data_IF_029526778039
#
_entry.id   IF_029526778039
#
_cell.length_a   1.000
_cell.length_b   1.000
_cell.length_c   1.000
_cell.angle_alpha   90.00
_cell.angle_beta   90.00
_cell.angle_gamma   90.00
#
_symmetry.space_group_name_H-M   'P 1'
#
loop_
_entity.id
_entity.type
_entity.pdbx_description
1 polymer ?
#
# COMPACT_ATOMS: atom_id res chain seq x y z
N UNK A 1 -24.43 -11.13 8.46
CA UNK A 1 -25.40 -10.96 7.80
C UNK A 1 -25.30 -11.99 6.31
N UNK A 2 -26.35 -12.42 5.91
CA UNK A 2 -26.19 -13.19 4.53
C UNK A 2 -27.38 -12.55 3.27
N UNK A 3 -26.80 -13.00 2.29
CA UNK A 3 -27.94 -12.52 0.71
C UNK A 3 -27.99 -13.44 -0.09
N UNK A 4 -29.16 -13.97 0.06
CA UNK A 4 -30.16 -14.73 -0.72
C UNK A 4 -30.22 -14.37 -2.32
N UNK A 5 -29.18 -15.57 -2.79
CA UNK A 5 -29.58 -15.26 -4.47
C UNK A 5 -29.94 -15.99 -5.27
N UNK A 6 -31.14 -16.71 -4.74
CA UNK A 6 -32.28 -17.97 -4.79
C UNK A 6 -31.41 -19.58 -5.21
N UNK A 7 -30.28 -19.22 -6.04
CA UNK A 7 -29.37 -20.30 -6.26
C UNK A 7 -28.56 -20.92 -4.88
N UNK A 8 -28.18 -19.08 -4.02
CA UNK A 8 -26.99 -19.74 -2.98
C UNK A 8 -26.96 -18.28 -2.37
N UNK A 9 -26.93 -18.88 -1.03
CA UNK A 9 -26.66 -17.71 -0.22
C UNK A 9 -25.08 -17.22 0.53
N UNK A 10 -24.80 -16.09 0.05
CA UNK A 10 -23.57 -15.58 0.50
C UNK A 10 -23.70 -15.21 1.79
N UNK A 11 -22.87 -15.64 2.62
CA UNK A 11 -22.78 -15.36 3.98
C UNK A 11 -21.53 -14.26 4.22
N UNK A 12 -21.67 -13.41 5.08
CA UNK A 12 -20.73 -12.55 5.95
C UNK A 12 -20.59 -13.08 7.42
N UNK A 13 -19.48 -13.98 7.48
CA UNK A 13 -19.58 -14.91 8.78
C UNK A 13 -18.67 -14.03 10.01
N UNK A 14 -18.51 -13.19 10.05
CA UNK A 14 -17.87 -11.95 11.15
C UNK A 14 -18.63 -11.45 11.58
N UNK A 15 -18.26 -11.84 12.91
CA UNK A 15 -18.88 -10.93 14.49
C UNK A 15 -18.44 -9.65 14.40
N UNK A 16 -17.53 -9.08 13.77
CA UNK A 16 -16.63 -8.04 13.82
C UNK A 16 -17.11 -6.87 12.71
N UNK A 17 -18.50 -7.02 11.96
CA UNK A 17 -18.42 -5.82 11.09
C UNK A 17 -17.14 -4.85 10.47
N UNK A 18 -16.59 -5.76 10.23
CA UNK A 18 -14.84 -5.03 9.46
C UNK A 18 -15.12 -4.34 8.38
N UNK A 19 -16.63 -4.14 8.25
CA UNK A 19 -16.71 -3.28 6.71
C UNK A 19 -17.88 -3.15 6.20
N UNK A 20 -18.47 -2.29 5.67
CA UNK A 20 -19.80 -1.98 5.75
C UNK A 20 -19.70 -2.01 3.89
N UNK A 21 -20.49 -3.28 3.28
CA UNK A 21 -20.42 -3.29 2.20
C UNK A 21 -22.06 -2.32 1.01
N UNK A 22 -21.29 -1.89 0.68
CA UNK A 22 -22.37 -0.96 -0.38
C UNK A 22 -23.17 -1.74 -1.31
N UNK A 23 -24.26 -1.61 -1.85
CA UNK A 23 -24.88 -2.21 -2.30
C UNK A 23 -25.89 -1.11 -3.49
N UNK A 24 -26.07 -1.27 -4.19
CA UNK A 24 -26.58 -0.42 -5.23
C UNK A 24 -27.36 -1.07 -6.30
N UNK A 25 -28.37 -0.71 -7.07
CA UNK A 25 -29.01 -1.36 -8.68
C UNK A 25 -27.98 -0.95 -9.55
N UNK A 26 -27.33 -0.05 -9.40
CA UNK A 26 -26.66 0.63 -10.48
C UNK A 26 -25.34 1.05 -9.85
N UNK A 27 -23.89 1.36 -10.80
CA UNK A 27 -22.63 2.00 -10.16
C UNK A 27 -23.15 3.99 -9.90
N UNK A 28 -23.83 4.39 -10.25
CA UNK A 28 -24.13 5.62 -9.81
C UNK A 28 -24.89 5.74 -8.65
N UNK A 29 -25.16 5.02 -7.68
CA UNK A 29 -26.24 5.05 -7.30
C UNK A 29 -25.12 4.52 -5.79
N UNK A 30 -24.02 4.09 -5.66
CA UNK A 30 -22.85 3.77 -4.83
C UNK A 30 -22.31 5.33 -4.48
N UNK A 31 -22.14 5.15 -3.32
CA UNK A 31 -21.62 6.56 -2.78
C UNK A 31 -20.54 7.35 -2.73
N UNK A 32 -19.48 6.05 -3.19
CA UNK A 32 -18.38 6.70 -3.98
C UNK A 32 -18.05 5.74 -5.29
N UNK A 33 -17.91 6.87 -6.36
CA UNK A 33 -17.39 5.83 -7.43
C UNK A 33 -15.91 6.23 -8.12
N UNK A 34 -15.47 5.22 -7.40
CA UNK A 34 -13.53 5.15 -7.99
C UNK A 34 -13.54 5.42 -9.41
N UNK A 35 -12.69 6.23 -9.74
CA UNK A 35 -12.16 5.98 -11.69
C UNK A 35 -11.41 4.70 -11.39
N UNK A 36 -11.96 3.41 -12.18
CA UNK A 36 -11.27 2.44 -12.72
C UNK A 36 -9.67 3.01 -13.30
N UNK A 37 -8.74 2.85 -12.69
CA UNK A 37 -7.18 3.32 -12.80
C UNK A 37 -6.69 2.40 -13.96
N UNK A 38 -6.93 1.31 -13.83
CA UNK A 38 -7.03 0.37 -15.21
C UNK A 38 -7.39 0.84 -16.25
N UNK A 39 -8.60 1.27 -16.18
CA UNK A 39 -9.61 1.46 -17.98
C UNK A 39 -9.17 3.24 -18.17
N UNK A 40 -9.05 4.02 -17.02
CA UNK A 40 -9.20 5.45 -17.31
C UNK A 40 -7.99 6.36 -16.39
N UNK A 41 -6.87 5.48 -16.85
CA UNK A 41 -5.48 6.31 -15.82
C UNK A 41 -5.05 7.91 -16.24
N UNK A 42 -5.90 8.83 -17.12
CA UNK A 42 -6.22 9.90 -17.13
C UNK A 42 -6.55 10.87 -16.31
N UNK A 43 -7.87 10.14 -16.17
CA UNK A 43 -8.53 10.64 -15.59
C UNK A 43 -7.85 10.44 -14.20
N UNK A 44 -7.75 9.32 -13.20
CA UNK A 44 -7.60 8.87 -11.91
C UNK A 44 -6.00 10.22 -12.02
N UNK A 45 -4.46 10.30 -12.66
CA UNK A 45 -3.75 11.30 -12.98
C UNK A 45 -4.56 12.61 -12.53
N UNK A 46 -5.43 13.10 -13.22
CA UNK A 46 -6.18 14.22 -13.51
C UNK A 46 -6.75 14.70 -11.72
N UNK A 47 -7.46 13.59 -11.20
CA UNK A 47 -7.94 13.79 -10.05
C UNK A 47 -6.83 13.72 -8.58
N UNK A 48 -6.03 13.28 -8.79
CA UNK A 48 -4.77 13.04 -8.32
C UNK A 48 -3.65 14.67 -8.22
N UNK A 49 -3.89 15.38 -9.34
CA UNK A 49 -3.59 16.20 -9.73
C UNK A 49 -4.19 17.43 -9.16
N UNK A 50 -5.87 17.55 -9.10
CA UNK A 50 -6.61 18.16 -8.42
C UNK A 50 -6.38 18.14 -7.03
N UNK A 51 -6.83 16.97 -6.48
CA UNK A 51 -6.59 17.11 -5.13
C UNK A 51 -5.22 17.49 -4.15
N UNK A 52 -4.51 17.35 -4.83
CA UNK A 52 -2.82 17.95 -4.68
C UNK A 52 -3.14 19.53 -4.72
N UNK A 53 -3.58 19.80 -5.91
CA UNK A 53 -4.01 21.41 -5.80
C UNK A 53 -4.92 22.14 -4.59
N UNK A 54 -5.29 21.44 -4.05
CA UNK A 54 -6.50 21.68 -2.98
C UNK A 54 -5.72 21.48 -1.53
N UNK A 55 -5.10 20.56 -1.36
CA UNK A 55 -4.56 20.23 0.04
C UNK A 55 -3.29 21.07 -0.25
N UNK A 56 -2.73 21.57 -1.21
CA UNK A 56 -1.58 22.80 -0.25
C UNK A 56 -2.25 24.04 0.17
N UNK A 57 -3.38 24.26 -0.16
CA UNK A 57 -3.63 24.90 0.72
C UNK A 57 -3.50 25.16 2.20
N UNK A 58 -3.51 23.94 2.89
CA UNK A 58 -3.30 23.39 4.33
C UNK A 58 -2.04 22.99 4.45
N UNK A 59 -1.51 22.92 5.97
CA UNK A 59 -0.33 22.62 6.66
C UNK A 59 -0.31 21.56 6.22
N UNK A 60 1.18 20.78 5.00
CA UNK A 60 1.71 19.37 4.88
C UNK A 60 2.54 19.10 5.55
N UNK A 61 2.56 18.77 6.99
CA UNK A 61 3.67 18.72 7.71
C UNK A 61 3.84 17.32 8.08
N UNK A 62 2.06 16.55 8.03
CA UNK A 62 1.68 15.17 8.25
C UNK A 62 2.47 14.43 7.82
N UNK A 63 2.53 13.12 7.67
CA UNK A 63 2.91 11.76 7.41
C UNK A 63 1.88 11.39 5.65
N UNK A 64 2.26 11.58 4.59
CA UNK A 64 1.65 11.17 3.42
C UNK A 64 0.97 10.17 3.63
N UNK A 65 1.45 8.92 4.46
CA UNK A 65 0.71 7.60 4.68
C UNK A 65 -0.81 8.35 5.17
N UNK A 66 -0.65 8.96 6.56
CA UNK A 66 -1.51 9.05 7.17
C UNK A 66 -2.76 10.12 6.33
N UNK A 67 -2.44 11.09 5.77
CA UNK A 67 -2.90 11.88 4.81
C UNK A 67 -4.14 10.83 3.97
N UNK A 68 -3.07 10.22 3.05
CA UNK A 68 -3.31 9.24 1.87
C UNK A 68 -5.15 8.28 2.32
N UNK A 69 -4.74 7.83 3.81
CA UNK A 69 -5.25 6.88 4.53
C UNK A 69 -6.39 7.96 4.74
N UNK A 70 -6.55 9.20 5.13
CA UNK A 70 -7.66 9.67 6.22
C UNK A 70 -8.54 10.60 5.00
N UNK A 71 -7.92 11.53 4.39
CA UNK A 71 -8.08 12.28 3.80
C UNK A 71 -8.31 11.98 1.95
N UNK A 72 -7.72 11.17 1.45
CA UNK A 72 -7.48 10.07 0.43
C UNK A 72 -8.52 9.37 0.22
N UNK A 73 -9.47 8.63 0.79
CA UNK A 73 -10.03 8.55 0.78
C UNK A 73 -11.09 7.59 -1.04
N UNK A 74 -11.32 9.00 -1.30
CA UNK A 74 -11.77 9.44 -2.46
C UNK A 74 -10.68 9.12 -3.79
N UNK A 75 -9.52 9.15 -3.53
CA UNK A 75 -8.94 9.04 -4.67
C UNK A 75 -7.77 7.87 -4.75
N UNK A 76 -7.50 6.96 -3.34
CA UNK A 76 -6.30 6.51 -3.21
C UNK A 76 -6.79 5.40 -2.70
N UNK A 77 -7.11 4.03 -3.24
CA UNK A 77 -7.37 2.80 -2.91
C UNK A 77 -6.17 1.64 -2.46
N UNK A 78 -5.34 2.16 -1.10
CA UNK A 78 -4.87 0.99 -0.81
C UNK A 78 -3.25 1.46 -1.04
N UNK A 79 -2.61 2.51 -0.72
CA UNK A 79 -0.86 2.15 -1.76
C UNK A 79 -0.03 2.29 -0.11
N UNK A 80 1.50 2.14 -0.62
CA UNK A 80 2.23 2.15 0.23
C UNK A 80 3.28 2.84 -0.46
N UNK A 81 3.84 3.83 0.57
CA UNK A 81 4.64 4.97 0.31
C UNK A 81 5.95 4.77 1.55
N UNK A 82 7.05 5.26 1.64
CA UNK A 82 7.74 5.44 2.85
C UNK A 82 7.10 6.23 3.58
N UNK A 83 6.89 5.58 4.98
CA UNK A 83 6.41 5.64 6.09
C UNK A 83 6.84 6.93 6.97
N UNK A 84 7.73 7.52 6.66
CA UNK A 84 8.35 8.77 7.16
C UNK A 84 8.36 9.70 6.41
N UNK A 85 8.02 9.80 5.16
CA UNK A 85 7.55 11.53 4.63
C UNK A 85 6.33 11.85 4.78
N UNK A 86 6.69 13.28 4.81
CA UNK A 86 5.55 14.18 4.91
C UNK A 86 4.69 13.95 4.02
N UNK A 87 3.87 14.81 3.67
CA UNK A 87 2.34 15.31 2.78
C UNK A 87 3.43 16.24 1.75
N UNK A 88 4.09 17.14 2.46
CA UNK A 88 5.06 18.29 1.07
C UNK A 88 5.88 17.27 0.55
N UNK A 89 6.93 16.29 1.27
CA UNK A 89 7.66 15.44 0.96
C UNK A 89 7.33 14.84 -0.16
N UNK A 90 6.64 14.24 -0.36
CA UNK A 90 5.76 13.29 -1.96
C UNK A 90 5.24 14.53 -2.47
N UNK A 91 4.14 15.12 -2.42
CA UNK A 91 2.97 15.67 -3.24
C UNK A 91 3.84 17.48 -4.07
N UNK A 92 4.70 17.63 -3.44
CA UNK A 92 5.77 19.01 -3.94
C UNK A 92 7.09 18.10 -4.88
N UNK A 93 7.02 16.73 -4.87
CA UNK A 93 8.36 16.04 -5.75
C UNK A 93 7.46 15.28 -6.43
N UNK A 94 7.93 15.97 -7.98
CA UNK A 94 7.21 15.29 -9.26
C UNK A 94 7.62 13.72 -9.20
N UNK A 95 8.48 12.74 -8.74
CA UNK A 95 9.10 11.39 -8.94
C UNK A 95 8.34 11.04 -8.06
N UNK A 96 7.86 11.45 -6.70
CA UNK A 96 7.79 10.95 -5.69
C UNK A 96 5.76 10.26 -6.19
N UNK A 97 5.39 11.62 -6.32
CA UNK A 97 4.07 11.61 -6.42
C UNK A 97 3.70 10.00 -8.43
N UNK A 98 4.56 10.44 -9.30
CA UNK A 98 4.84 9.71 -10.18
C UNK A 98 5.07 8.20 -10.19
N UNK A 99 5.93 7.73 -9.11
CA UNK A 99 6.33 6.74 -8.40
C UNK A 99 4.90 6.09 -7.92
N UNK A 100 4.08 7.16 -7.44
CA UNK A 100 3.05 6.70 -6.40
C UNK A 100 1.93 6.19 -7.42
N UNK A 101 1.82 6.94 -8.45
CA UNK A 101 0.59 6.45 -9.19
C UNK A 101 0.66 6.09 -10.03
N UNK A 102 2.25 5.16 -10.60
CA UNK A 102 2.55 3.96 -11.43
C UNK A 102 2.49 2.56 -10.13
N UNK A 103 3.20 3.03 -8.86
CA UNK A 103 3.08 1.51 -8.46
C UNK A 103 1.31 1.48 -7.96
N UNK A 104 0.75 2.12 -8.02
CA UNK A 104 -0.95 2.08 -7.65
C UNK A 104 -1.79 1.80 -8.97
N UNK A 105 -1.31 1.95 -10.40
CA UNK A 105 -1.93 1.39 -11.28
C UNK A 105 -1.07 -0.15 -11.29
N UNK A 106 0.02 -0.50 -11.01
CA UNK A 106 0.71 -1.73 -10.83
C UNK A 106 -0.27 -2.72 -10.44
N UNK A 107 -0.14 -2.24 -9.49
CA UNK A 107 -0.85 -3.26 -7.78
C UNK A 107 -2.35 -3.40 -8.70
N UNK A 108 -3.14 -2.25 -9.45
CA UNK A 108 -4.62 -2.79 -9.15
C UNK A 108 -4.31 -3.55 -11.08
N UNK A 109 -3.35 -3.54 -11.84
CA UNK A 109 -3.56 -4.20 -12.95
C UNK A 109 -2.95 -5.89 -12.82
N UNK A 110 -2.15 -5.97 -11.63
CA UNK A 110 -1.64 -7.20 -11.06
C UNK A 110 -3.02 -7.61 -10.14
N UNK A 111 -3.83 -7.35 -9.64
CA UNK A 111 -4.58 -7.96 -9.33
C UNK A 111 -5.98 -8.41 -10.33
N UNK A 112 -6.15 -7.29 -10.96
CA UNK A 112 -7.10 -7.21 -12.26
C UNK A 112 -6.73 -8.55 -13.05
N UNK A 113 -5.42 -8.63 -13.15
CA UNK A 113 -5.07 -9.96 -14.62
C UNK A 113 -4.94 -10.78 -13.83
N UNK A 114 -4.62 -10.81 -12.43
CA UNK A 114 -4.11 -12.17 -11.88
C UNK A 114 -4.91 -12.95 -10.70
N UNK A 115 -5.80 -12.01 -10.00
CA UNK A 115 -6.61 -12.13 -8.85
C UNK A 115 -7.55 -13.52 -9.26
N UNK A 116 -7.79 -14.25 -10.48
CA UNK A 116 -8.31 -15.19 -10.17
C UNK A 116 -7.88 -16.38 -10.69
N UNK A 117 -6.67 -16.18 -11.05
CA UNK A 117 -5.32 -17.43 -10.67
C UNK A 117 -5.14 -17.54 -9.08
N UNK A 118 -4.70 -16.23 -8.72
CA UNK A 118 -4.40 -16.59 -7.44
C UNK A 118 -5.13 -16.62 -6.39
N UNK A 119 -6.60 -16.57 -6.89
CA UNK A 119 -7.53 -16.93 -5.61
C UNK A 119 -8.34 -18.49 -6.15
N UNK A 120 -7.97 -19.23 -7.14
CA UNK A 120 -8.47 -20.49 -7.21
C UNK A 120 -7.65 -21.21 -6.25
N UNK A 121 -6.13 -21.46 -6.04
CA UNK A 121 -5.86 -22.18 -4.79
C UNK A 121 -6.52 -22.04 -3.46
N UNK A 122 -7.10 -21.18 -3.26
CA UNK A 122 -7.70 -20.47 -2.06
C UNK A 122 -9.12 -21.22 -1.46
N UNK A 123 -9.72 -21.29 -2.90
CA UNK A 123 -11.60 -21.71 -2.72
C UNK A 123 -11.01 -23.61 -2.09
N UNK A 124 -11.91 -23.38 -0.87
CA UNK A 124 -12.27 -25.19 -0.43
C UNK A 124 -13.66 -24.65 -0.53
N UNK A 125 -13.85 -25.56 -1.03
CA UNK A 125 -15.83 -25.37 -1.62
C UNK A 125 -16.29 -23.73 -1.79
N UNK A 126 -16.48 -23.37 -0.80
CA UNK A 126 -17.37 -21.83 -1.27
C UNK A 126 -16.59 -20.92 -0.08
N UNK A 127 -15.46 -21.49 0.61
CA UNK A 127 -15.06 -20.08 1.92
C UNK A 127 -13.08 -20.02 1.12
N UNK A 128 -13.23 -18.86 1.39
CA UNK A 128 -11.97 -18.61 0.74
C UNK A 128 -11.03 -18.30 1.98
N UNK A 129 -9.71 -19.26 1.70
CA UNK A 129 -8.42 -19.32 2.77
C UNK A 129 -9.00 -20.31 3.70
N UNK A 130 -9.84 -21.22 3.48
CA UNK A 130 -9.79 -22.35 4.76
C UNK A 130 -8.70 -22.80 5.81
N UNK A 131 -7.99 -22.70 5.37
CA UNK A 131 -6.89 -23.54 5.71
C UNK A 131 -5.66 -22.02 6.24
N UNK A 132 -4.40 -23.10 7.66
CA UNK A 132 -3.10 -22.20 7.72
C UNK A 132 -2.70 -22.20 6.69
N UNK A 133 -2.64 -23.12 5.67
CA UNK A 133 -1.85 -22.93 4.62
C UNK A 133 -2.04 -22.28 3.76
N UNK A 134 -3.41 -22.20 3.22
CA UNK A 134 -3.87 -20.91 2.36
C UNK A 134 -3.35 -19.83 2.69
N UNK A 135 -4.13 -19.34 3.93
CA UNK A 135 -3.67 -18.12 4.83
C UNK A 135 -1.91 -17.32 4.11
N UNK A 136 -1.35 -18.61 4.81
CA UNK A 136 0.44 -18.33 4.86
C UNK A 136 0.81 -18.16 3.30
N UNK A 137 -0.20 -18.40 1.99
CA UNK A 137 0.44 -18.17 0.76
C UNK A 137 -0.37 -17.07 0.25
N UNK A 138 -0.80 -16.33 1.10
CA UNK A 138 -1.48 -14.97 0.66
C UNK A 138 -0.50 -14.12 1.07
N UNK A 139 0.40 -14.10 2.16
CA UNK A 139 1.79 -13.50 2.90
C UNK A 139 2.40 -13.19 1.60
N UNK A 140 2.89 -14.58 0.51
CA UNK A 140 3.39 -14.16 -0.44
C UNK A 140 3.23 -12.90 -1.74
N UNK A 141 2.02 -12.51 -1.64
CA UNK A 141 1.55 -11.46 -2.47
C UNK A 141 1.82 -10.10 -1.88
N UNK A 142 1.80 -9.89 -0.33
CA UNK A 142 2.42 -8.78 0.77
C UNK A 142 3.98 -8.70 0.20
N UNK A 143 4.18 -7.33 -0.43
CA UNK A 143 5.58 -7.32 -0.11
C UNK A 143 6.42 -7.21 1.32
N UNK A 144 6.16 -5.77 1.82
CA UNK A 144 6.95 -5.98 2.89
C UNK A 144 5.78 -6.13 4.38
N UNK A 145 4.71 -5.83 4.10
CA UNK A 145 3.60 -5.52 5.14
C UNK A 145 3.59 -6.92 5.74
N UNK A 146 3.65 -7.24 6.96
CA UNK A 146 3.67 -8.82 7.78
C UNK A 146 4.66 -9.28 7.73
N UNK A 147 5.85 -8.66 7.44
CA UNK A 147 7.19 -10.14 7.49
C UNK A 147 8.16 -9.11 7.97
N UNK A 148 9.23 -10.08 8.13
CA UNK A 148 9.93 -9.85 9.37
C UNK A 148 11.53 -9.10 8.04
N UNK A 149 11.32 -10.28 6.86
CA UNK A 149 12.43 -10.02 5.96
C UNK A 149 11.34 -10.23 4.81
N UNK A 150 12.32 -9.35 3.50
CA UNK A 150 11.43 -8.95 1.93
C UNK A 150 13.15 -9.93 1.35
N UNK A 151 12.95 -10.45 0.29
CA UNK A 151 13.69 -10.59 -0.80
C UNK A 151 13.76 -8.95 -1.59
N UNK A 152 14.72 -8.69 -2.71
CA UNK A 152 15.27 -7.42 -2.88
C UNK A 152 16.29 -7.52 -3.80
N UNK A 153 16.43 -6.99 -5.52
CA UNK A 153 17.73 -6.94 -5.54
C UNK A 153 19.36 -6.30 -5.16
N UNK A 154 20.20 -6.77 -5.64
CA UNK A 154 21.79 -6.44 -5.03
C UNK A 154 21.34 -5.08 -4.92
N UNK A 155 21.39 -3.92 -6.35
CA UNK A 155 21.08 -2.77 -6.28
C UNK A 155 20.31 -1.95 -4.78
N UNK A 156 18.79 -2.63 -4.68
CA UNK A 156 17.93 -1.93 -3.48
C UNK A 156 18.44 -2.54 -2.34
N UNK A 157 19.15 -3.14 -1.87
CA UNK A 157 20.14 -3.83 -0.84
C UNK A 157 20.99 -2.67 -0.71
N UNK A 158 21.91 -2.46 -1.58
CA UNK A 158 22.86 -1.43 -1.49
C UNK A 158 22.57 0.25 -1.58
N UNK A 159 21.55 0.03 -2.22
CA UNK A 159 20.70 1.89 -1.72
C UNK A 159 20.11 1.12 -0.18
N UNK A 160 19.46 0.65 0.05
CA UNK A 160 18.60 0.63 1.60
C UNK A 160 20.20 0.74 2.60
N UNK A 161 21.44 -0.06 2.53
CA UNK A 161 22.13 0.06 2.81
C UNK A 161 23.12 1.77 3.12
N UNK A 162 23.38 2.38 1.68
CA UNK A 162 23.90 3.49 1.57
C UNK A 162 22.72 5.07 2.15
N UNK A 163 21.22 4.75 2.10
CA UNK A 163 20.84 5.21 2.89
C UNK A 163 20.74 4.91 4.47
N UNK A 164 21.09 3.66 5.42
CA UNK A 164 20.95 4.13 6.32
C UNK A 164 22.39 4.48 7.36
N UNK A 165 23.52 4.03 6.02
CA UNK A 165 24.78 5.25 6.46
C UNK A 165 24.36 6.29 6.37
N UNK A 166 23.87 6.87 5.70
CA UNK A 166 23.85 8.01 5.12
C UNK A 166 22.88 8.69 6.78
N UNK A 167 21.77 8.42 7.28
CA UNK A 167 21.51 8.36 8.45
C UNK A 167 22.06 8.31 9.93
N UNK A 168 23.00 7.33 9.60
CA UNK A 168 24.18 7.03 11.00
C UNK A 168 25.30 8.33 11.10
N UNK A 169 25.75 8.57 10.00
CA UNK A 169 26.57 10.08 9.40
C UNK A 169 25.91 11.06 10.35
N UNK A 170 24.86 11.31 9.42
CA UNK A 170 24.17 12.50 10.05
C UNK A 170 23.33 12.54 11.23
N UNK A 171 23.00 11.49 11.48
CA UNK A 171 22.44 11.31 13.39
C UNK A 171 23.39 11.31 14.13
N UNK A 172 24.86 11.24 13.75
CA UNK A 172 25.62 11.41 14.60
C UNK A 172 26.23 12.79 15.01
N UNK A 173 26.07 13.45 13.85
CA UNK A 173 26.27 15.11 13.81
C UNK A 173 25.09 15.63 14.97
N UNK A 174 25.51 16.96 15.24
CA UNK A 174 24.69 17.76 16.06
C UNK A 174 23.81 18.76 15.26
N UNK A 175 24.24 19.08 13.59
CA UNK A 175 24.02 19.76 12.58
C UNK A 175 22.76 19.34 12.12
N UNK A 176 21.75 20.27 11.86
CA UNK A 176 20.04 19.75 11.36
C UNK A 176 21.10 19.31 9.48
N UNK A 177 20.33 18.73 8.85
CA UNK A 177 20.29 18.17 7.61
C UNK A 177 18.99 18.23 7.10
N UNK A 178 19.12 18.42 5.57
CA UNK A 178 17.79 18.29 4.84
C UNK A 178 17.47 16.80 4.33
N UNK A 179 16.42 16.01 4.15
CA UNK A 179 15.63 15.06 3.72
C UNK A 179 15.59 15.14 2.22
N UNK A 180 17.30 14.97 1.63
CA UNK A 180 16.95 14.91 0.38
C UNK A 180 18.20 14.13 -0.24
N UNK A 181 18.53 14.57 -1.74
CA UNK A 181 19.61 13.97 -2.59
C UNK A 181 21.08 14.51 -1.58
N UNK A 182 20.74 15.96 -1.17
CA UNK A 182 22.08 16.50 -0.65
C UNK A 182 22.89 16.21 0.40
N UNK A 183 22.06 15.31 1.67
CA UNK A 183 22.74 14.69 2.51
C UNK A 183 23.02 13.10 1.98
N UNK A 184 22.52 12.78 0.96
CA UNK A 184 23.32 11.53 -0.14
C UNK A 184 21.79 10.57 0.64
N UNK A 185 20.82 10.80 0.91
CA UNK A 185 19.34 10.64 0.92
C UNK A 185 18.68 10.22 -0.37
N UNK A 186 18.59 8.89 -1.08
CA UNK A 186 18.18 8.48 -1.78
C UNK A 186 17.23 7.32 -1.62
N UNK A 187 15.91 7.79 -2.18
CA UNK A 187 14.85 6.87 -2.44
C UNK A 187 16.03 5.01 -2.36
N UNK A 188 14.79 4.32 -1.86
CA UNK A 188 15.05 2.96 -1.76
C UNK A 188 14.14 2.46 -2.66
N UNK A 189 14.19 2.43 -3.97
CA UNK A 189 13.03 2.20 -5.10
C UNK A 189 13.76 1.06 -6.03
N UNK A 190 12.87 0.06 -6.92
CA UNK A 190 13.31 -0.75 -7.29
C UNK A 190 12.39 -0.60 -8.77
N UNK A 191 12.56 -0.12 -9.64
CA UNK A 191 11.67 0.43 -11.01
C UNK A 191 11.48 -0.56 -11.63
N UNK A 192 11.77 -2.36 -11.38
CA UNK A 192 11.00 -3.49 -11.63
C UNK A 192 9.82 -3.75 -10.88
N UNK A 193 9.42 -3.30 -10.06
CA UNK A 193 8.43 -3.57 -9.23
C UNK A 193 7.42 -2.72 -10.12
N UNK A 194 7.43 -1.81 -10.21
CA UNK A 194 6.59 -0.77 -11.35
C UNK A 194 6.37 -1.24 -12.91
N UNK A 195 7.21 -1.90 -13.41
CA UNK A 195 7.50 -2.49 -14.79
C UNK A 195 6.01 -2.38 -15.53
N UNK A 196 4.94 -3.46 -14.59
CA UNK A 196 3.99 -3.48 -16.59
C UNK A 196 3.17 -1.54 -16.04
N UNK A 197 3.01 -1.01 -15.22
CA UNK A 197 2.95 0.38 -15.57
C UNK A 197 3.94 1.24 -16.89
N UNK A 198 4.68 0.59 -16.41
CA UNK A 198 6.15 1.59 -17.46
C UNK A 198 5.94 0.74 -18.46
N UNK A 199 5.73 -0.37 -19.01
CA UNK A 199 5.88 -1.40 -20.19
C UNK A 199 4.35 -1.30 -20.75
N UNK A 200 3.19 -1.83 -19.97
CA UNK A 200 1.97 -1.91 -20.40
C UNK A 200 1.49 -0.95 -20.99
N UNK A 201 0.98 0.56 -20.73
CA UNK A 201 0.33 1.57 -20.70
C UNK A 201 0.86 2.41 -21.80
N UNK A 202 0.00 2.94 -22.90
CA UNK A 202 0.30 3.78 -23.68
C UNK A 202 0.80 5.35 -23.42
N UNK A 203 0.04 5.72 -21.77
CA UNK A 203 0.56 6.75 -21.25
C UNK A 203 1.00 6.56 -19.40
N UNK A 204 2.76 6.89 -19.58
CA UNK A 204 2.95 6.55 -17.79
C UNK A 204 3.83 8.17 -18.04
N UNK A 205 3.93 8.04 -16.96
CA UNK A 205 4.84 8.93 -16.04
C UNK A 205 6.00 9.44 -15.98
N UNK A 206 7.23 8.32 -16.89
CA UNK A 206 8.33 7.56 -16.60
C UNK A 206 9.25 9.05 -16.58
N UNK A 207 8.73 9.81 -17.41
CA UNK A 207 9.75 11.27 -17.51
C UNK A 207 9.49 12.17 -16.10
N UNK A 208 8.34 12.08 -15.41
CA UNK A 208 8.63 12.87 -14.09
C UNK A 208 9.57 11.68 -12.91
N UNK A 209 9.39 10.45 -13.16
CA UNK A 209 10.29 9.38 -12.34
C UNK A 209 11.39 9.79 -12.86
N UNK A 210 12.05 9.69 -13.44
CA UNK A 210 13.84 9.44 -13.78
C UNK A 210 14.21 10.68 -14.57
N UNK A 211 13.74 11.71 -14.82
CA UNK A 211 14.16 12.85 -15.05
C UNK A 211 14.81 12.63 -16.66
N UNK A 212 14.60 11.98 -17.87
CA UNK A 212 14.50 12.03 -19.36
C UNK A 212 14.15 11.16 -19.89
N UNK A 213 13.34 10.44 -19.42
CA UNK A 213 12.12 9.96 -20.45
C UNK A 213 11.88 10.47 -21.54
N UNK A 214 11.80 10.09 -22.48
CA UNK A 214 10.66 10.48 -23.66
C UNK A 214 9.64 11.45 -24.05
N UNK A 215 9.77 12.58 -23.73
CA UNK A 215 8.50 13.37 -23.30
C UNK A 215 7.26 13.18 -24.30
N UNK A 216 6.32 12.78 -23.30
CA UNK A 216 5.13 12.57 -23.56
C UNK A 216 4.92 13.62 -24.83
N UNK A 217 3.98 13.28 -25.99
CA UNK A 217 3.79 14.28 -27.02
C UNK A 217 2.76 15.26 -26.51
N UNK A 218 1.84 14.64 -25.06
CA UNK A 218 0.89 15.49 -24.46
C UNK A 218 1.31 15.38 -22.61
N UNK A 219 0.49 16.60 -22.52
CA UNK A 219 1.18 17.13 -21.07
C UNK A 219 0.64 16.73 -20.29
N UNK A 220 0.53 15.86 -18.88
CA UNK A 220 0.16 15.09 -18.53
C UNK A 220 -0.37 15.94 -17.59
N UNK A 221 -1.72 15.85 -16.73
CA UNK A 221 -2.48 16.57 -15.74
C UNK A 221 -1.21 17.33 -14.48
N UNK A 222 -0.49 15.93 -14.44
CA UNK A 222 0.52 15.93 -13.09
C UNK A 222 1.61 17.13 -13.05
N UNK A 223 2.30 17.01 -14.61
CA UNK A 223 3.10 17.70 -14.83
C UNK A 223 2.35 19.69 -15.34
N UNK A 224 1.08 19.85 -15.38
CA UNK A 224 0.53 20.84 -15.43
C UNK A 224 -0.08 21.56 -13.99
N UNK A 225 0.20 20.47 -13.28
CA UNK A 225 -0.20 21.06 -11.75
C UNK A 225 1.27 21.33 -11.22
N UNK A 226 2.31 20.82 -11.70
CA UNK A 226 3.35 21.03 -11.14
C UNK A 226 3.55 22.28 -11.52
N UNK A 227 3.79 22.76 -12.87
CA UNK A 227 3.59 24.22 -13.20
C UNK A 227 3.49 25.12 -12.70
N UNK A 228 1.50 24.81 -12.81
CA UNK A 228 0.93 25.79 -11.64
C UNK A 228 1.28 26.07 -10.76
N UNK A 229 2.06 25.54 -9.56
CA UNK A 229 2.59 25.73 -8.61
C UNK A 229 3.78 26.18 -8.20
N UNK A 230 4.83 26.09 -9.89
CA UNK A 230 6.02 26.31 -9.73
C UNK A 230 7.30 25.83 -9.11
N UNK A 231 6.82 24.57 -9.72
CA UNK A 231 7.66 23.35 -9.83
C UNK A 231 7.65 23.15 -11.15
N UNK A 232 8.66 23.25 -11.65
CA UNK A 232 9.30 22.62 -12.89
C UNK A 232 9.05 21.18 -13.08
N UNK A 233 8.64 20.36 -14.13
CA UNK A 233 8.25 18.76 -14.42
C UNK A 233 9.83 18.50 -14.92
N UNK A 234 10.51 19.19 -14.78
CA UNK A 234 11.76 18.62 -15.28
C UNK A 234 12.91 19.80 -14.83
N UNK A 235 12.47 19.34 -12.95
CA UNK A 235 13.13 19.88 -11.85
C UNK A 235 14.15 18.33 -11.43
N UNK A 236 15.40 18.52 -11.41
CA UNK A 236 16.66 17.40 -10.94
C UNK A 236 15.97 16.84 -9.75
N UNK A 237 15.36 17.05 -9.09
CA UNK A 237 14.71 16.60 -7.62
C UNK A 237 13.98 14.99 -8.01
N UNK A 238 14.29 14.28 -8.32
CA UNK A 238 14.07 12.83 -8.46
C UNK A 238 14.15 11.82 -6.56
N UNK A 239 15.27 12.46 -5.79
CA UNK A 239 15.22 11.91 -5.08
C UNK A 239 16.32 10.14 -5.30
N UNK A 240 16.56 10.03 -6.71
CA UNK A 240 16.62 8.57 -7.15
C UNK A 240 18.12 8.64 -7.34
N UNK A 241 19.05 7.94 -7.07
CA UNK A 241 20.45 7.56 -7.85
C UNK A 241 20.44 6.94 -9.16
N UNK A 242 19.63 8.05 -10.15
CA UNK A 242 19.36 7.28 -11.69
C UNK A 242 20.35 6.07 -12.12
N UNK A 243 21.76 6.71 -11.66
CA UNK A 243 22.77 5.67 -12.83
C UNK A 243 22.79 4.82 -12.32
N UNK A 244 21.88 3.85 -10.82
CA UNK A 244 22.00 2.99 -10.69
C UNK A 244 21.37 2.12 -11.24
N UNK A 245 19.99 2.47 -12.27
CA UNK A 245 18.68 1.40 -12.54
C UNK A 245 19.17 1.59 -14.48
N UNK A 246 20.53 0.63 -14.26
CA UNK A 246 21.25 0.40 -15.74
C UNK A 246 20.82 -1.51 -15.50
N UNK A 247 20.61 -2.30 -16.24
CA UNK A 247 19.50 -2.35 -17.11
C UNK A 247 18.46 -1.89 -15.82
N UNK A 248 17.11 -0.80 -16.99
CA UNK A 248 15.96 -0.45 -16.12
C UNK A 248 15.40 -1.61 -15.19
N UNK A 249 15.33 -2.40 -15.88
CA UNK A 249 14.07 -3.86 -15.56
C UNK A 249 14.99 -5.45 -15.06
N UNK A 250 15.24 -5.80 -13.71
CA UNK A 250 15.75 -7.08 -13.93
C UNK A 250 14.75 -8.37 -13.29
N UNK A 251 15.12 -9.34 -13.92
CA UNK A 251 15.02 -10.84 -13.70
C UNK A 251 14.40 -11.12 -12.47
N UNK A 252 13.64 -12.21 -12.16
CA UNK A 252 13.38 -12.07 -11.18
C UNK A 252 14.13 -12.90 -9.97
N UNK A 253 14.85 -14.08 -10.56
CA UNK A 253 16.36 -14.11 -9.74
C UNK A 253 17.05 -13.05 -9.29
N UNK A 254 17.22 -12.17 -10.09
CA UNK A 254 17.71 -10.78 -9.62
C UNK A 254 17.40 -10.12 -9.09
N UNK A 255 16.16 -10.01 -8.71
CA UNK A 255 14.77 -9.42 -7.56
C UNK A 255 15.33 -10.17 -5.99
N UNK A 256 15.35 -11.25 -6.47
CA UNK A 256 15.94 -12.30 -4.83
C UNK A 256 16.81 -12.81 -5.16
N UNK A 257 17.90 -11.17 -5.25
CA UNK A 257 19.35 -11.75 -4.50
C UNK A 257 19.66 -11.50 -3.51
N UNK A 258 18.93 -10.65 -2.60
CA UNK A 258 19.48 -10.50 -0.99
C UNK A 258 17.89 -10.32 -0.15
N UNK A 259 18.02 -10.49 1.03
CA UNK A 259 17.23 -10.17 1.99
C UNK A 259 17.64 -8.84 2.74
N UNK A 260 16.18 -8.07 2.65
CA UNK A 260 16.20 -6.91 3.82
C UNK A 260 15.77 -7.34 4.67
N UNK A 261 15.87 -6.75 6.44
CA UNK A 261 15.01 -6.71 6.94
C UNK A 261 14.11 -5.47 7.04
N UNK A 262 12.86 -6.12 7.71
CA UNK A 262 11.53 -5.24 7.27
C UNK A 262 11.90 -4.61 8.81
N UNK A 263 11.50 -3.10 9.14
CA UNK A 263 10.66 -2.64 10.40
C UNK A 263 9.33 -2.26 10.64
N UNK A 264 8.75 -2.12 11.87
CA UNK A 264 8.03 -1.94 12.40
C UNK A 264 7.93 -0.42 13.32
N UNK A 265 6.85 -0.09 12.89
CA UNK A 265 6.80 1.85 13.62
C UNK A 265 5.04 1.15 13.91
N UNK A 266 4.90 2.58 14.97
CA UNK A 266 3.99 2.27 15.51
C UNK A 266 3.42 3.60 16.08
N UNK A 267 2.57 4.60 15.64
CA UNK A 267 1.96 6.16 16.78
C UNK A 267 1.23 5.89 17.60
N UNK A 268 0.89 7.05 18.11
CA UNK A 268 -0.42 6.82 19.20
C UNK A 268 -1.58 7.29 18.04
N UNK A 269 -2.43 6.80 18.32
CA UNK A 269 -4.27 5.87 17.59
C UNK A 269 -3.31 5.78 16.01
N UNK A 270 -2.86 5.52 15.47
CA UNK A 270 -1.44 4.78 14.58
C UNK A 270 -1.87 3.46 14.02
N UNK A 271 -2.01 3.16 13.00
CA UNK A 271 -2.02 1.91 12.63
C UNK A 271 -0.58 1.07 12.05
N UNK A 272 -0.45 0.12 12.89
CA UNK A 272 0.87 -0.54 12.26
C UNK A 272 1.81 -0.06 10.92
N UNK A 273 2.53 1.00 11.02
CA UNK A 273 3.15 0.93 9.66
C UNK A 273 4.92 -0.02 9.58
N UNK A 274 4.81 -0.50 8.33
CA UNK A 274 5.86 -1.48 8.13
C UNK A 274 6.81 -0.70 6.68
N UNK A 275 8.22 -0.57 7.02
CA UNK A 275 9.54 -0.22 6.11
C UNK A 275 10.55 -1.25 6.18
N UNK A 276 11.32 -0.90 5.08
CA UNK A 276 12.45 -1.44 4.78
C UNK A 276 13.72 -0.11 5.48
N UNK A 277 13.72 1.13 4.99
CA UNK A 277 14.25 1.81 5.83
C UNK A 277 14.04 2.17 7.00
N UNK A 278 15.08 2.62 7.78
CA UNK A 278 15.02 3.38 9.50
C UNK A 278 14.42 4.77 9.40
N UNK A 279 13.46 4.96 10.13
CA UNK A 279 13.48 6.62 10.92
C UNK A 279 14.54 7.36 11.24
N UNK A 280 14.28 8.69 10.46
CA UNK A 280 14.89 9.62 10.06
C UNK A 280 15.76 10.24 11.86
N UNK A 281 16.54 10.65 12.03
CA UNK A 281 17.21 11.11 13.33
C UNK A 281 16.51 12.06 13.56
N UNK A 282 16.47 12.85 15.08
CA UNK A 282 15.70 14.16 14.89
C UNK A 282 15.99 15.67 14.68
N UNK A 283 17.55 15.31 14.05
CA UNK A 283 18.09 16.31 12.97
C UNK A 283 17.70 16.50 11.80
N UNK A 284 16.99 15.39 11.30
CA UNK A 284 16.39 15.36 10.11
C UNK A 284 15.56 16.58 9.76
N UNK A 285 15.82 17.32 8.87
CA UNK A 285 14.47 18.29 8.93
C UNK A 285 14.33 18.43 6.99
N UNK A 286 12.93 18.36 7.38
CA UNK A 286 12.02 18.81 5.92
C UNK A 286 12.73 19.86 4.64
N UNK A 287 12.84 18.89 3.45
CA UNK A 287 14.24 19.79 2.69
C UNK A 287 13.83 21.09 1.83
N UNK A 288 12.41 21.38 1.98
CA UNK A 288 11.51 22.25 1.46
C UNK A 288 11.58 23.47 1.39
N UNK A 289 11.97 24.39 2.59
CA UNK A 289 12.04 25.51 3.05
C UNK A 289 13.35 26.34 3.36
N UNK A 290 14.05 27.35 2.52
CA UNK A 290 14.92 27.88 3.77
C UNK A 290 14.24 29.00 4.89
N UNK A 291 13.63 28.14 5.66
CA UNK A 291 12.75 29.10 6.59
C UNK A 291 13.68 29.46 7.06
N UNK A 292 13.99 30.88 7.60
CA UNK A 292 14.19 31.57 8.69
C UNK A 292 13.32 31.93 9.72
N UNK A 293 12.54 31.23 10.14
CA UNK A 293 11.52 30.87 11.23
C UNK A 293 12.38 29.75 11.96
N UNK A 294 12.76 30.14 13.07
CA UNK A 294 13.32 29.30 14.23
C UNK A 294 12.04 28.04 15.12
N UNK A 295 11.04 27.89 14.08
CA UNK A 295 10.13 26.88 14.34
C UNK A 295 10.86 25.22 14.29
N UNK A 296 11.61 24.20 15.31
CA UNK A 296 11.90 23.51 15.21
C UNK A 296 10.18 22.56 15.55
N UNK A 297 9.74 22.38 14.10
CA UNK A 297 8.45 21.39 14.30
C UNK A 297 9.52 19.90 14.05
N UNK A 298 9.83 19.23 15.06
CA UNK A 298 9.75 17.48 14.61
C UNK A 298 9.11 16.87 14.26
N UNK A 299 9.46 16.85 12.68
CA UNK A 299 8.45 15.33 12.07
C UNK A 299 8.27 14.59 12.55
N UNK A 300 7.27 14.43 13.49
CA UNK A 300 6.29 13.57 14.20
C UNK A 300 6.86 12.42 15.32
N UNK A 301 6.80 13.28 16.21
CA UNK A 301 7.43 12.81 17.72
C UNK A 301 6.94 11.30 18.20
N UNK A 302 5.80 11.04 17.52
CA UNK A 302 4.84 10.02 18.11
C UNK A 302 5.34 8.31 17.62
N UNK A 303 6.09 8.52 16.06
CA UNK A 303 6.17 6.96 15.55
C UNK A 303 7.69 6.73 16.37
N UNK A 304 7.41 5.15 16.96
CA UNK A 304 8.05 4.39 17.99
C UNK A 304 8.52 2.79 17.00
N UNK A 305 10.18 2.71 16.90
CA UNK A 305 10.17 1.50 16.01
C UNK A 305 10.31 0.78 17.33
N UNK A 306 8.88 -0.84 16.64
CA UNK A 306 9.15 -1.79 17.64
C UNK A 306 9.91 -2.77 17.70
N UNK A 307 10.77 -2.81 18.63
CA UNK A 307 11.70 -4.75 18.96
C UNK A 307 11.10 -5.72 17.76
N UNK A 308 12.10 -6.11 18.10
CA UNK A 308 12.02 -7.38 17.24
C UNK A 308 11.10 -8.91 17.29
N UNK A 309 10.94 -8.56 18.97
CA UNK A 309 9.61 -9.64 19.17
C UNK A 309 8.48 -9.55 19.36
N UNK A 310 8.41 -7.64 19.49
CA UNK A 310 6.99 -7.42 18.55
C UNK A 310 6.62 -7.63 17.24
N UNK A 311 7.78 -7.21 16.43
CA UNK A 311 7.20 -6.98 15.50
C UNK A 311 7.65 -8.21 14.66
N UNK A 312 7.48 -9.69 15.65
CA UNK A 312 7.18 -11.14 14.88
C UNK A 312 5.95 -11.47 15.51
N UNK A 313 5.26 -10.95 16.53
CA UNK A 313 3.80 -10.81 16.85
C UNK A 313 2.92 -10.46 15.76
N UNK A 314 3.53 -8.91 15.28
CA UNK A 314 2.86 -8.71 14.22
C UNK A 314 3.11 -9.07 12.51
N UNK A 315 3.73 -9.89 12.71
CA UNK A 315 3.93 -10.47 11.16
C UNK A 315 2.60 -11.21 10.91
N UNK A 316 2.33 -11.48 10.08
CA UNK A 316 0.98 -12.47 8.92
C UNK A 316 1.69 -13.88 9.23
N UNK A 317 2.63 -14.00 9.50
CA UNK A 317 2.90 -15.66 10.38
C UNK A 317 2.22 -15.94 11.37
N UNK A 318 2.84 -15.46 12.00
CA UNK A 318 2.50 -15.47 13.48
C UNK A 318 1.11 -15.27 14.10
N UNK A 319 0.24 -14.43 13.34
CA UNK A 319 -0.98 -14.09 13.25
C UNK A 319 -2.18 -15.21 12.52
N UNK A 320 -1.47 -15.99 11.76
CA UNK A 320 -2.36 -17.04 10.96
C UNK A 320 -2.29 -18.52 11.95
N UNK A 321 -0.55 -18.53 12.50
CA UNK A 321 0.04 -19.66 13.45
C UNK A 321 0.02 -19.58 15.13
N UNK A 322 -0.43 -18.77 15.24
CA UNK A 322 -0.19 -18.13 16.79
C UNK A 322 -1.61 -17.80 17.16
N UNK A 323 -2.11 -16.95 16.45
CA UNK A 323 -3.56 -15.99 16.82
C UNK A 323 -4.77 -16.89 16.24
N UNK A 324 -5.74 -16.54 16.66
CA UNK A 324 -7.29 -17.05 15.95
C UNK A 324 -7.20 -15.94 14.98
N UNK A 325 -7.03 -15.03 15.11
CA UNK A 325 -7.18 -14.23 14.10
C UNK A 325 -7.29 -13.94 13.01
N UNK A 326 -8.36 -13.43 12.12
CA UNK A 326 -8.23 -13.35 10.74
C UNK A 326 -6.69 -12.12 10.07
N UNK A 327 -6.31 -12.78 8.91
CA UNK A 327 -5.27 -12.23 8.47
C UNK A 327 -5.52 -11.35 7.02
N UNK A 328 -5.66 -12.21 6.11
CA UNK A 328 -6.59 -11.57 4.76
C UNK A 328 -7.73 -10.44 4.92
N UNK A 329 -7.95 -10.47 6.14
CA UNK A 329 -9.50 -9.60 6.24
C UNK A 329 -10.53 -10.26 5.83
N UNK A 330 -11.68 -8.76 5.47
CA UNK A 330 -13.47 -9.75 5.56
C UNK A 330 -13.37 -10.97 4.25
N UNK A 331 -12.73 -11.27 3.14
CA UNK A 331 -12.33 -12.11 2.74
C UNK A 331 -12.58 -13.94 3.42
N UNK A 332 -11.80 -13.35 4.36
CA UNK A 332 -11.91 -14.96 4.80
C UNK A 332 -12.93 -14.90 5.97
N UNK A 333 -13.92 -14.57 5.64
CA UNK A 333 -15.62 -14.47 6.46
C UNK A 333 -16.20 -14.52 5.57
N UNK A 334 -16.19 -14.49 4.27
CA UNK A 334 -17.17 -14.30 3.32
C UNK A 334 -17.02 -16.08 2.29
N UNK A 335 -18.09 -16.47 2.51
CA UNK A 335 -19.02 -18.11 1.85
C UNK A 335 -20.02 -17.99 1.25
N UNK A 336 -20.39 -18.95 0.46
CA UNK A 336 -21.78 -19.55 -0.07
C UNK A 336 -21.87 -20.65 1.69
N UNK A 337 -23.16 -19.97 2.26
CA UNK A 337 -23.67 -21.13 3.23
C UNK A 337 -25.11 -21.70 3.11
N UNK A 338 -25.35 -22.83 3.86
CA UNK A 338 -26.27 -23.67 3.52
C UNK A 338 -27.25 -23.32 4.47
N UNK A 339 -28.32 -23.23 3.84
CA UNK A 339 -29.93 -22.65 4.81
C UNK A 339 -30.12 -24.33 5.87
N UNK A 340 -29.85 -24.49 6.43
CA UNK A 340 -30.71 -25.52 6.66
C UNK A 340 -31.66 -25.52 7.73
N UNK A 341 -33.16 -26.14 7.18
CA UNK A 341 -34.25 -25.30 7.56
C UNK A 341 -34.64 -26.89 8.83
N UNK A 342 -34.77 -26.71 9.83
CA UNK A 342 -34.98 -27.91 10.61
C UNK A 342 -36.08 -28.47 10.45
N UNK A 343 -36.70 -29.86 10.46
CA UNK A 343 -37.48 -30.51 10.59
C UNK A 343 -38.48 -30.96 12.10
N UNK A 344 -39.00 -30.11 11.82
CA UNK A 344 -39.77 -29.84 13.28
C UNK A 344 -40.80 -28.75 13.29
N UNK A 345 -40.87 -27.53 12.61
CA UNK A 345 -41.58 -26.15 12.72
C UNK A 345 -40.64 -25.17 13.48
N UNK A 346 -39.94 -25.32 14.04
CA UNK A 346 -38.81 -23.84 14.46
C UNK A 346 -38.97 -23.08 13.14
N UNK A 347 -38.93 -21.80 13.44
CA UNK A 347 -39.05 -21.23 12.38
C UNK A 347 -37.81 -20.42 12.09
N UNK A 348 -36.50 -20.66 12.75
CA UNK A 348 -35.18 -20.15 12.75
C UNK A 348 -34.55 -20.95 11.82
N UNK A 349 -34.23 -20.51 10.49
CA UNK A 349 -33.37 -21.54 9.69
C UNK A 349 -31.49 -21.17 10.02
N UNK A 350 -30.97 -22.30 10.26
CA UNK A 350 -29.48 -22.47 10.63
C UNK A 350 -28.67 -22.12 9.47
N UNK A 351 -27.51 -21.01 9.39
CA UNK A 351 -27.05 -20.79 8.20
C UNK A 351 -25.57 -21.43 8.69
N UNK A 352 -25.14 -22.38 7.66
CA UNK A 352 -23.96 -23.61 8.03
C UNK A 352 -23.36 -23.22 6.83
N UNK A 353 -21.55 -22.59 6.84
CA UNK A 353 -20.76 -22.39 6.58
C UNK A 353 -20.07 -23.72 5.31
N UNK A 354 -19.85 -24.80 6.13
CA UNK A 354 -19.69 -26.39 5.57
C UNK A 354 -20.33 -27.61 6.45
N UNK A 355 -20.40 -28.80 5.67
CA UNK A 355 -21.60 -29.77 6.16
C UNK A 355 -20.94 -29.62 8.28
N UNK A 356 -19.57 -29.56 7.98
CA UNK A 356 -18.94 -29.93 9.19
C UNK A 356 -18.81 -28.89 10.59
N UNK A 357 -19.62 -27.49 9.96
CA UNK A 357 -19.47 -26.50 11.03
C UNK A 357 -19.84 -26.86 12.45
N UNK A 358 -19.11 -26.22 12.96
CA UNK A 358 -19.23 -27.02 14.65
C UNK A 358 -20.34 -25.74 15.33
N UNK A 359 -20.98 -24.89 14.90
CA UNK A 359 -21.96 -24.27 15.10
C UNK A 359 -23.32 -25.07 14.13
N UNK A 360 -23.24 -25.71 13.81
CA UNK A 360 -24.81 -26.32 13.44
C UNK A 360 -24.61 -27.70 14.24
N UNK A 361 -25.92 -27.76 15.09
CA UNK A 361 -25.68 -28.91 16.23
C UNK A 361 -25.81 -30.18 15.13
N UNK A 362 -25.73 -31.30 15.77
CA UNK A 362 -25.23 -32.85 15.31
C UNK A 362 -26.40 -33.60 14.86
N UNK A 363 -27.56 -33.24 15.52
CA UNK A 363 -28.90 -33.53 14.80
C UNK A 363 -28.89 -32.97 13.38
N UNK A 364 -28.54 -32.11 12.57
CA UNK A 364 -28.38 -31.53 11.31
C UNK A 364 -27.11 -31.97 10.34
N UNK A 365 -26.03 -32.61 11.17
CA UNK A 365 -24.81 -32.42 10.50
C UNK A 365 -25.46 -34.46 9.49
N UNK A 366 -25.40 -33.76 8.06
CA UNK A 366 -26.16 -35.19 7.39
C UNK A 366 -24.64 -35.65 6.91
#
# INVERSE_FOLDING_TARGET
MALDFGQYVVGFVTLDNLFTPHWADSESELPVNHVDICEDYEAFVKGIAEWMLERRQSHRTKLAVNVIRDDGHLVWGGVGLSVHLTEGEVFDCPSHVARLCEAFWTFANKTRTGLKDFLRPFWYGYVLAATTQQRLRFARRLYVHGKEQVFASERMHELQQQYQEALNRHGAEEQQFARNETAGLYDVFEPTLIRPALEDKAYNLQHLIFHGGSKSKFEDPLSQAFKSIGIPPDTLLTNLHVDTYTPLFLSKPELQKRQISVRLFTGVKQKPLWSITPMFPSNAMHGMTPIKSRSRIPVNPDLVERSRPELIKETFQYKVTETRLAAIGPLEYCGIVWVITPQGGSKESILSICRNDPAVPASYQI
#
